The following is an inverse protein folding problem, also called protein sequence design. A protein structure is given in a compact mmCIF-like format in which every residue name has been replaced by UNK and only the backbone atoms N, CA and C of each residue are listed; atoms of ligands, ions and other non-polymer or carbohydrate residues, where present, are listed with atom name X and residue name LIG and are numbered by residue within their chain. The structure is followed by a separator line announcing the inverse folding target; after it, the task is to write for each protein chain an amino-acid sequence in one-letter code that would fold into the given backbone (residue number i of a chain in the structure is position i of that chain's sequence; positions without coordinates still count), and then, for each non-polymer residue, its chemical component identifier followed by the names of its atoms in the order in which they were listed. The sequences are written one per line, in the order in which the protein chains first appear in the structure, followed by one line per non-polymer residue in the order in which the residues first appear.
data_IF_428815657657
#
_entry.id   IF_428815657657
#
_cell.length_a   1.000
_cell.length_b   1.000
_cell.length_c   1.000
_cell.angle_alpha   90.00
_cell.angle_beta   90.00
_cell.angle_gamma   90.00
#
_symmetry.space_group_name_H-M   'P 1'
#
loop_
_entity.id
_entity.type
_entity.pdbx_description
1 polymer ?
#
# COMPACT_ATOMS: atom_id res chain seq x y z
N UNK A 1 -19.50 -6.12 -36.25
CA UNK A 1 -20.03 -7.66 -36.06
C UNK A 1 -19.51 -8.17 -34.75
N UNK A 2 -20.58 -9.06 -34.30
CA UNK A 2 -20.88 -9.73 -32.42
C UNK A 2 -19.66 -10.56 -32.61
N UNK A 3 -18.96 -11.02 -32.08
CA UNK A 3 -18.17 -11.82 -31.71
C UNK A 3 -18.43 -12.30 -30.08
N UNK A 4 -18.84 -13.85 -29.75
CA UNK A 4 -19.44 -14.32 -28.86
C UNK A 4 -18.14 -14.90 -27.57
N UNK A 5 -18.11 -14.96 -26.32
CA UNK A 5 -16.48 -14.96 -25.86
C UNK A 5 -17.21 -16.30 -25.72
N UNK A 6 -15.79 -17.91 -25.55
CA UNK A 6 -16.12 -18.74 -25.08
C UNK A 6 -15.56 -18.84 -24.43
N UNK A 7 -16.20 -20.17 -23.44
CA UNK A 7 -16.02 -20.70 -22.10
C UNK A 7 -15.58 -21.98 -21.67
N UNK A 8 -14.51 -21.51 -21.12
CA UNK A 8 -13.66 -22.86 -21.14
C UNK A 8 -13.32 -23.15 -19.71
N UNK A 9 -13.73 -23.65 -18.64
CA UNK A 9 -13.53 -24.28 -17.39
C UNK A 9 -12.40 -25.27 -17.54
N UNK A 10 -11.25 -25.01 -16.73
CA UNK A 10 -10.18 -25.55 -16.06
C UNK A 10 -10.03 -25.74 -15.00
N UNK A 11 -10.89 -26.80 -14.25
CA UNK A 11 -11.26 -27.28 -12.78
C UNK A 11 -9.91 -28.00 -12.38
N UNK A 12 -8.78 -27.70 -11.51
CA UNK A 12 -8.02 -28.71 -10.77
C UNK A 12 -7.96 -28.32 -9.63
N UNK A 13 -8.31 -28.25 -8.60
CA UNK A 13 -8.06 -28.50 -7.40
C UNK A 13 -7.10 -29.85 -6.86
N UNK A 14 -6.22 -29.70 -6.26
CA UNK A 14 -5.38 -30.67 -5.62
C UNK A 14 -5.43 -30.97 -4.11
N UNK A 15 -6.22 -31.76 -3.96
CA UNK A 15 -6.57 -32.46 -2.47
C UNK A 15 -5.69 -33.17 -2.49
N UNK A 16 -4.73 -33.02 -1.33
CA UNK A 16 -3.88 -33.54 -0.87
C UNK A 16 -4.09 -34.62 0.17
N UNK A 17 -4.93 -35.52 0.24
CA UNK A 17 -5.23 -36.53 1.13
C UNK A 17 -3.83 -37.44 1.80
N UNK A 18 -3.07 -36.53 2.65
CA UNK A 18 -1.91 -37.53 3.27
C UNK A 18 -2.89 -38.66 4.73
N UNK A 19 -2.81 -39.62 4.37
CA UNK A 19 -3.09 -40.38 5.29
C UNK A 19 -2.17 -41.00 5.87
N UNK A 20 -1.55 -40.91 6.94
CA UNK A 20 -0.61 -41.57 7.88
C UNK A 20 -0.83 -42.07 9.29
N UNK A 21 -1.50 -43.46 9.53
CA UNK A 21 -1.99 -43.80 10.69
C UNK A 21 -0.36 -44.34 11.37
N UNK A 22 -0.74 -43.40 12.55
CA UNK A 22 0.07 -43.91 13.61
C UNK A 22 -0.50 -43.69 14.82
N UNK A 23 -1.34 -44.59 15.81
CA UNK A 23 -1.74 -44.08 16.90
C UNK A 23 -0.43 -43.51 18.28
N UNK A 24 -1.46 -42.50 18.94
CA UNK A 24 -1.72 -42.27 20.43
C UNK A 24 -1.18 -40.47 20.80
N UNK A 25 -2.77 -40.48 21.53
CA UNK A 25 -2.34 -39.45 22.26
C UNK A 25 -3.86 -37.92 22.18
N UNK A 26 -4.98 -38.65 22.72
CA UNK A 26 -6.23 -37.97 23.47
C UNK A 26 -5.90 -36.30 23.45
N UNK A 27 -7.08 -36.02 22.61
CA UNK A 27 -8.19 -35.82 22.86
C UNK A 27 -8.59 -34.28 23.32
N UNK A 28 -9.69 -33.48 22.75
CA UNK A 28 -10.63 -33.10 23.37
C UNK A 28 -11.61 -32.08 22.43
N UNK A 29 -12.65 -32.52 22.03
CA UNK A 29 -13.33 -31.50 20.91
C UNK A 29 -14.36 -30.04 21.44
N UNK A 30 -14.52 -29.29 20.48
CA UNK A 30 -15.56 -28.81 20.48
C UNK A 30 -15.84 -27.38 19.98
N UNK A 31 -16.30 -27.17 18.23
CA UNK A 31 -17.46 -26.98 18.32
C UNK A 31 -17.45 -25.19 18.94
N UNK A 32 -18.18 -24.31 17.91
CA UNK A 32 -18.96 -23.38 18.08
C UNK A 32 -18.50 -21.97 17.36
N UNK A 33 -19.72 -21.94 16.30
CA UNK A 33 -20.23 -20.92 15.47
C UNK A 33 -20.36 -19.33 16.54
N UNK A 34 -19.67 -18.49 16.63
CA UNK A 34 -20.60 -16.99 16.04
C UNK A 34 -19.73 -15.47 16.49
N UNK A 35 -20.59 -14.70 15.32
CA UNK A 35 -20.96 -13.33 15.87
C UNK A 35 -19.56 -12.55 15.71
N UNK A 36 -19.57 -11.30 14.33
CA UNK A 36 -18.72 -10.44 14.37
C UNK A 36 -18.84 -9.67 16.15
N UNK A 37 -17.49 -9.08 16.07
CA UNK A 37 -17.80 -8.11 17.13
C UNK A 37 -17.08 -7.15 16.87
N UNK A 38 -17.71 -6.21 16.58
CA UNK A 38 -17.19 -4.73 16.40
C UNK A 38 -16.47 -4.00 17.17
N UNK A 39 -15.70 -3.49 18.15
CA UNK A 39 -15.15 -2.48 19.16
C UNK A 39 -13.94 -3.27 19.24
N UNK A 40 -12.71 -2.39 19.32
CA UNK A 40 -12.07 -1.27 20.06
C UNK A 40 -11.63 -0.01 19.44
N UNK A 41 -11.87 1.30 19.27
CA UNK A 41 -11.02 2.05 18.80
C UNK A 41 -9.97 2.07 20.19
N UNK A 42 -8.82 1.83 19.53
CA UNK A 42 -7.21 2.05 20.46
C UNK A 42 -7.27 4.11 20.63
N UNK A 43 -7.05 4.47 21.66
CA UNK A 43 -7.03 6.13 21.76
C UNK A 43 -5.36 6.57 22.20
N UNK A 44 -5.26 7.12 20.97
CA UNK A 44 -4.13 8.01 21.02
C UNK A 44 -2.96 8.12 22.06
N UNK A 45 -2.09 7.50 21.31
CA UNK A 45 -0.54 8.29 21.75
C UNK A 45 0.13 7.90 20.72
N UNK A 46 -0.37 8.95 20.02
CA UNK A 46 -0.22 9.26 18.41
C UNK A 46 1.54 10.05 18.07
N UNK A 47 2.71 9.34 18.72
CA UNK A 47 3.99 9.53 17.70
C UNK A 47 3.10 9.06 16.47
N UNK A 48 3.34 9.78 15.36
CA UNK A 48 2.63 9.53 14.44
C UNK A 48 3.52 8.77 13.64
N UNK A 49 2.70 7.49 13.09
CA UNK A 49 3.39 6.21 12.41
C UNK A 49 3.74 6.26 11.15
N UNK A 50 4.71 5.45 10.81
CA UNK A 50 5.07 6.22 9.06
C UNK A 50 4.34 5.78 8.12
N UNK A 51 3.05 6.26 7.18
CA UNK A 51 2.33 5.98 6.75
C UNK A 51 3.22 5.09 5.89
N UNK A 52 4.06 4.76 4.92
CA UNK A 52 4.92 4.11 4.12
C UNK A 52 5.08 3.06 4.60
N UNK A 53 4.43 1.53 4.15
CA UNK A 53 4.63 0.56 4.43
C UNK A 53 5.80 -0.29 3.50
N UNK A 54 7.03 -0.41 4.12
CA UNK A 54 8.24 -1.09 3.63
C UNK A 54 8.17 -2.02 3.00
N UNK A 55 7.32 -2.96 3.68
CA UNK A 55 7.35 -4.27 2.92
C UNK A 55 6.70 -4.44 2.19
N UNK A 56 6.13 -3.46 1.17
CA UNK A 56 5.11 -3.64 0.03
C UNK A 56 5.47 -2.71 -0.58
N UNK A 57 7.10 -2.08 -0.85
CA UNK A 57 7.60 -1.47 -2.35
C UNK A 57 7.82 -2.59 -3.52
N UNK A 58 7.69 -1.58 -4.40
CA UNK A 58 7.96 -2.34 -5.77
C UNK A 58 8.72 -1.34 -6.48
N UNK A 59 9.89 -2.35 -6.91
CA UNK A 59 11.11 -1.90 -7.99
C UNK A 59 10.52 -0.71 -9.22
N UNK A 60 11.08 0.00 -9.72
CA UNK A 60 10.16 0.70 -10.92
C UNK A 60 11.02 2.03 -11.04
N UNK A 61 10.40 3.12 -12.06
CA UNK A 61 10.69 4.45 -11.73
C UNK A 61 10.24 5.40 -11.50
N UNK A 62 9.79 6.92 -11.42
CA UNK A 62 8.89 7.62 -11.09
C UNK A 62 7.82 8.38 -12.09
N UNK A 63 6.56 8.82 -11.35
CA UNK A 63 5.59 9.45 -12.72
C UNK A 63 5.90 10.83 -12.77
N UNK A 64 6.24 11.12 -14.05
CA UNK A 64 6.22 12.45 -14.45
C UNK A 64 5.29 13.32 -14.12
N UNK A 65 5.63 14.86 -14.25
CA UNK A 65 4.98 15.84 -14.12
C UNK A 65 3.38 15.45 -14.90
N UNK A 66 3.53 14.81 -16.15
CA UNK A 66 2.67 14.59 -17.02
C UNK A 66 2.04 13.28 -17.12
N UNK A 67 2.16 12.79 -15.66
CA UNK A 67 1.66 11.44 -15.62
C UNK A 67 1.71 10.21 -16.34
N UNK A 68 2.84 10.23 -16.92
CA UNK A 68 3.81 8.94 -17.27
C UNK A 68 4.44 8.29 -16.73
N UNK A 69 4.28 7.05 -16.50
CA UNK A 69 5.75 6.20 -15.79
C UNK A 69 6.98 6.37 -16.30
N UNK A 70 8.07 6.90 -15.76
CA UNK A 70 9.50 6.85 -16.08
C UNK A 70 10.72 6.01 -15.41
N UNK A 71 10.68 4.68 -15.96
CA UNK A 71 11.60 3.67 -15.46
C UNK A 71 12.85 4.46 -15.04
N UNK A 72 13.35 4.10 -14.24
CA UNK A 72 15.15 4.38 -13.68
C UNK A 72 15.27 3.32 -12.45
N UNK A 73 16.28 3.05 -13.18
CA UNK A 73 17.07 2.13 -12.03
C UNK A 73 17.41 2.81 -10.59
N UNK A 74 17.17 1.96 -9.73
CA UNK A 74 17.33 2.29 -8.36
C UNK A 74 16.23 3.42 -7.86
N UNK A 75 14.93 3.42 -8.54
CA UNK A 75 13.96 4.22 -7.53
C UNK A 75 13.10 3.00 -7.03
N UNK A 76 12.08 3.50 -6.14
CA UNK A 76 11.07 2.60 -5.36
C UNK A 76 9.94 3.06 -5.63
N UNK A 77 8.60 2.18 -5.26
CA UNK A 77 7.76 3.03 -5.60
C UNK A 77 6.73 2.18 -4.20
N UNK A 78 6.21 3.36 -3.74
CA UNK A 78 4.66 2.82 -2.76
C UNK A 78 4.36 2.12 -3.11
N UNK A 79 2.88 1.79 -2.41
CA UNK A 79 1.45 1.27 -2.78
C UNK A 79 1.09 2.85 -2.75
N UNK A 80 -0.29 2.71 -3.48
CA UNK A 80 -1.12 3.88 -2.90
C UNK A 80 -1.57 4.31 -1.41
N UNK A 81 -0.88 5.03 -0.81
CA UNK A 81 -1.34 5.56 0.45
C UNK A 81 -2.42 6.46 0.55
N UNK A 82 -3.02 6.18 1.54
CA UNK A 82 -4.82 6.96 1.73
C UNK A 82 -4.61 8.15 2.06
N UNK A 83 -4.88 9.52 1.49
CA UNK A 83 -4.89 10.63 1.86
C UNK A 83 -5.91 11.33 2.00
N UNK A 84 -5.72 12.32 2.79
CA UNK A 84 -6.66 13.18 3.65
C UNK A 84 -6.76 14.68 3.26
N UNK A 85 -6.76 15.74 2.46
CA UNK A 85 -6.42 17.25 2.02
C UNK A 85 -6.24 17.70 3.20
N UNK A 86 -7.35 17.93 4.08
CA UNK A 86 -8.12 18.27 4.92
C UNK A 86 -6.71 18.24 6.17
N UNK A 87 -5.46 17.52 6.12
CA UNK A 87 -4.88 17.29 7.07
C UNK A 87 -3.10 17.70 6.66
N UNK A 88 -2.10 17.64 7.10
CA UNK A 88 -1.10 18.11 7.11
C UNK A 88 0.05 16.80 7.81
N UNK A 89 0.68 16.54 6.22
CA UNK A 89 2.07 15.71 6.39
C UNK A 89 3.31 16.37 5.87
N UNK A 90 4.13 15.57 6.50
CA UNK A 90 5.73 15.78 6.72
C UNK A 90 6.24 14.36 6.04
N UNK A 91 7.09 14.45 5.16
CA UNK A 91 8.24 13.92 4.60
C UNK A 91 9.83 14.09 5.33
N UNK A 92 10.67 13.10 5.40
CA UNK A 92 12.04 13.53 5.85
C UNK A 92 12.88 13.20 4.88
N UNK A 93 12.86 12.76 3.46
CA UNK A 93 13.49 12.73 2.54
C UNK A 93 12.88 12.79 1.25
N UNK A 94 13.65 12.91 0.35
CA UNK A 94 13.57 13.10 -0.90
C UNK A 94 12.71 12.41 -1.69
N UNK A 95 11.53 12.92 -2.56
CA UNK A 95 10.57 11.98 -2.86
C UNK A 95 10.41 12.76 -4.19
N UNK A 96 9.61 12.28 -5.25
CA UNK A 96 8.60 12.58 -6.12
C UNK A 96 7.01 11.98 -5.45
N UNK A 97 6.11 12.86 -5.13
CA UNK A 97 4.58 12.37 -4.02
C UNK A 97 3.58 12.41 -5.57
N UNK A 98 3.33 11.58 -5.74
CA UNK A 98 1.94 11.81 -7.02
C UNK A 98 0.74 11.25 -6.71
N UNK A 99 -0.04 12.43 -7.14
CA UNK A 99 -1.38 13.04 -6.34
C UNK A 99 -2.74 12.16 -7.54
N UNK A 100 -3.58 11.30 -7.01
CA UNK A 100 -4.69 10.74 -7.46
C UNK A 100 -6.30 10.96 -6.82
N UNK A 101 -6.87 10.98 -7.72
CA UNK A 101 -8.38 10.74 -7.35
C UNK A 101 -8.43 9.54 -7.45
N UNK A 102 -9.06 8.14 -6.70
CA UNK A 102 -9.27 7.33 -7.00
C UNK A 102 -8.01 6.81 -8.18
N UNK A 103 -8.10 6.16 -9.58
CA UNK A 103 -6.90 5.89 -9.98
C UNK A 103 -6.89 6.26 -11.52
N UNK A 104 -6.99 8.36 -11.44
CA UNK A 104 -7.01 9.18 -11.84
C UNK A 104 -5.62 10.50 -11.29
N UNK A 105 -5.29 10.09 -12.48
CA UNK A 105 -3.90 10.95 -12.18
C UNK A 105 -3.66 12.80 -11.77
N UNK A 106 -3.63 13.10 -11.06
CA UNK A 106 -4.02 14.80 -10.51
C UNK A 106 -2.47 15.33 -11.55
N UNK A 107 -1.58 14.93 -10.26
CA UNK A 107 0.25 16.20 -10.59
C UNK A 107 0.56 15.03 -9.41
N UNK A 108 2.34 15.06 -10.09
CA UNK A 108 3.71 15.20 -9.28
C UNK A 108 4.22 16.27 -8.75
N UNK A 109 4.46 16.10 -7.79
CA UNK A 109 5.31 17.14 -7.33
C UNK A 109 6.89 16.88 -6.39
N UNK A 110 8.04 17.61 -6.40
CA UNK A 110 9.53 16.79 -5.82
C UNK A 110 9.30 17.38 -5.05
N UNK A 111 9.76 16.81 -3.70
CA UNK A 111 10.06 17.47 -2.28
C UNK A 111 11.09 16.48 -2.28
N UNK A 112 12.24 17.75 -1.98
CA UNK A 112 13.90 17.87 -2.27
C UNK A 112 14.50 18.18 -1.31
N UNK A 113 13.80 19.86 -1.04
CA UNK A 113 14.60 20.93 -0.20
C UNK A 113 13.66 20.85 1.22
N UNK A 114 14.44 21.55 2.63
CA UNK A 114 13.94 21.90 3.40
C UNK A 114 13.42 20.61 4.45
N UNK A 115 13.92 19.68 4.17
CA UNK A 115 13.66 17.95 5.01
C UNK A 115 13.90 18.15 6.26
N UNK A 116 12.87 17.38 7.09
CA UNK A 116 11.81 17.33 6.66
C UNK A 116 11.26 18.10 6.48
N UNK A 117 10.02 18.40 5.75
CA UNK A 117 9.23 19.49 4.80
C UNK A 117 7.57 19.02 4.71
N UNK A 118 7.06 20.21 4.87
CA UNK A 118 5.63 19.65 4.26
C UNK A 118 5.88 19.00 2.94
N UNK A 119 4.33 18.47 2.70
CA UNK A 119 4.19 18.33 1.51
C UNK A 119 2.40 19.16 0.75
N UNK A 120 2.94 19.48 -0.52
CA UNK A 120 1.67 20.49 -0.77
C UNK A 120 0.33 19.90 -0.71
N UNK A 121 -0.71 20.80 -0.50
CA UNK A 121 -2.43 20.07 0.00
C UNK A 121 -2.77 19.97 -1.79
N UNK A 122 -3.36 18.94 -1.78
CA UNK A 122 -3.95 18.89 -2.89
C UNK A 122 -5.48 18.65 -2.68
N UNK A 123 -6.57 19.59 -3.41
CA UNK A 123 -7.94 19.63 -2.55
C UNK A 123 -8.46 17.80 -2.95
N UNK A 124 -8.28 17.50 -4.37
CA UNK A 124 -8.87 17.09 -5.31
C UNK A 124 -8.31 15.46 -5.00
N UNK A 125 -7.33 15.41 -4.42
CA UNK A 125 -6.65 14.26 -3.89
C UNK A 125 -7.59 13.19 -2.92
N UNK A 126 -7.34 11.82 -3.25
CA UNK A 126 -7.73 10.98 -1.88
C UNK A 126 -6.51 9.81 -1.79
N UNK A 127 -5.76 10.18 -2.85
CA UNK A 127 -4.35 9.09 -2.03
C UNK A 127 -3.30 9.94 -2.53
N UNK A 128 -2.05 9.28 -2.67
CA UNK A 128 -0.48 10.03 -2.76
C UNK A 128 0.05 8.68 -3.23
N UNK A 129 0.75 8.47 -4.24
CA UNK A 129 2.10 7.48 -4.29
C UNK A 129 3.56 8.43 -4.28
N UNK A 130 4.35 7.70 -3.38
CA UNK A 130 5.57 8.07 -3.28
C UNK A 130 6.84 7.41 -3.99
N UNK A 131 7.20 7.91 -5.02
CA UNK A 131 8.55 7.68 -5.61
C UNK A 131 9.69 8.17 -4.90
N UNK A 132 10.89 6.97 -5.06
CA UNK A 132 12.02 7.68 -4.03
C UNK A 132 13.14 6.88 -4.60
N UNK A 133 14.28 7.34 -3.90
CA UNK A 133 15.71 6.73 -4.61
C UNK A 133 15.53 5.50 -3.46
N UNK A 134 16.22 3.95 -4.03
CA UNK A 134 16.80 3.13 -2.96
C UNK A 134 17.07 3.15 -1.46
N UNK A 135 18.27 4.29 -1.61
CA UNK A 135 19.13 4.66 -0.66
C UNK A 135 18.71 4.72 0.94
N UNK A 136 17.00 5.57 0.14
CA UNK A 136 16.04 6.07 1.44
C UNK A 136 15.20 4.93 1.99
N UNK A 137 15.02 3.63 1.85
CA UNK A 137 13.98 2.72 1.76
C UNK A 137 14.32 2.46 3.48
N UNK A 138 15.39 2.72 4.40
CA UNK A 138 15.26 2.44 5.80
C UNK A 138 14.96 3.29 6.41
N UNK A 139 15.50 4.49 6.19
CA UNK A 139 15.02 6.21 6.50
C UNK A 139 13.83 7.03 6.53
N UNK A 140 13.06 6.56 4.92
CA UNK A 140 12.00 7.12 4.82
C UNK A 140 10.90 7.15 5.36
N UNK A 141 10.26 8.60 5.80
CA UNK A 141 8.94 8.55 6.51
C UNK A 141 8.65 9.60 5.90
N UNK A 142 7.02 9.31 5.85
CA UNK A 142 5.72 9.82 5.62
C UNK A 142 4.95 10.16 6.72
N UNK A 143 4.87 10.86 7.62
CA UNK A 143 3.95 11.20 8.89
C UNK A 143 3.10 12.30 8.55
N UNK A 144 1.71 12.16 9.06
CA UNK A 144 0.45 12.88 9.68
C UNK A 144 0.82 13.93 10.90
N UNK A 145 0.83 14.97 11.08
CA UNK A 145 0.88 16.23 11.74
C UNK A 145 -0.23 16.90 12.39
#
# INVERSE_FOLDING_TARGET
MKLKPLFVLGSSILLLTACGTGENGEETEASGSNAETSNEENADNTQSANLIDKESLNDGGWINFEGNVKEQEGMMNTESIPYDPSKEYELNSGAYVTYFNGEEFIETKLIQDNLPGPIETVDEADSIQLSFHKDFIDMIELKEK
#
